data_IF_373680115306
#
_entry.id   IF_373680115306
#
_cell.length_a   1.000
_cell.length_b   1.000
_cell.length_c   1.000
_cell.angle_alpha   90.00
_cell.angle_beta   90.00
_cell.angle_gamma   90.00
#
_symmetry.space_group_name_H-M   'P 1'
#
loop_
_entity.id
_entity.type
_entity.pdbx_description
1 polymer ?
#
# COMPACT_ATOMS: atom_id res chain seq x y z
N UNK A 1 -21.77 12.10 18.51
CA UNK A 1 -20.55 12.16 18.06
C UNK A 1 -20.59 12.09 16.35
N UNK A 2 -20.89 12.95 15.78
CA UNK A 2 -21.49 13.43 14.19
C UNK A 2 -20.20 13.07 13.41
N UNK A 3 -19.79 11.60 12.66
CA UNK A 3 -18.30 11.66 12.09
C UNK A 3 -19.14 11.64 10.66
N UNK A 4 -19.62 13.12 9.97
CA UNK A 4 -19.54 14.02 8.87
C UNK A 4 -18.65 13.00 7.86
N UNK A 5 -19.38 11.60 7.12
CA UNK A 5 -18.63 10.26 6.37
C UNK A 5 -19.22 11.35 4.89
N UNK A 6 -18.33 12.73 4.61
CA UNK A 6 -18.59 12.95 3.27
C UNK A 6 -17.70 13.58 2.51
N UNK A 7 -16.45 12.36 2.53
CA UNK A 7 -15.82 12.48 1.28
C UNK A 7 -15.96 12.52 0.02
N UNK A 8 -16.94 13.44 -0.24
CA UNK A 8 -16.99 13.97 -1.55
C UNK A 8 -16.43 14.28 -2.31
N UNK A 9 -15.57 13.45 -3.00
CA UNK A 9 -14.38 13.50 -4.75
C UNK A 9 -15.17 13.92 -5.52
N UNK A 10 -15.25 15.32 -5.16
CA UNK A 10 -15.60 16.16 -6.05
C UNK A 10 -14.37 16.47 -7.11
N UNK A 11 -14.55 16.48 -8.44
CA UNK A 11 -13.77 15.94 -9.59
C UNK A 11 -12.10 15.42 -9.65
N UNK A 12 -12.28 14.08 -10.33
CA UNK A 12 -11.80 13.16 -10.78
C UNK A 12 -10.89 14.02 -11.84
N UNK A 13 -10.91 14.83 -12.00
CA UNK A 13 -9.87 15.15 -13.33
C UNK A 13 -8.67 14.81 -12.97
N UNK A 14 -8.17 13.53 -14.18
CA UNK A 14 -6.67 13.15 -14.08
C UNK A 14 -6.01 14.32 -15.34
N UNK A 15 -5.89 15.13 -14.80
CA UNK A 15 -5.04 16.23 -15.47
C UNK A 15 -3.61 15.71 -16.04
N UNK A 16 -3.04 15.21 -15.40
CA UNK A 16 -1.85 14.80 -15.53
C UNK A 16 -1.50 12.83 -15.25
N UNK A 17 -1.22 12.63 -16.63
CA UNK A 17 -0.83 10.73 -16.33
C UNK A 17 0.84 10.57 -16.22
N UNK A 18 1.20 11.42 -15.01
CA UNK A 18 2.41 10.99 -14.38
C UNK A 18 2.51 9.93 -13.77
N UNK A 19 3.89 9.18 -13.89
CA UNK A 19 4.15 8.55 -12.76
C UNK A 19 3.43 8.73 -11.52
N UNK A 20 2.88 7.54 -10.92
CA UNK A 20 2.13 7.85 -10.00
C UNK A 20 2.97 7.60 -8.96
N UNK A 21 3.32 8.33 -8.00
CA UNK A 21 4.16 8.24 -6.90
C UNK A 21 3.91 7.22 -5.75
N UNK A 22 3.06 7.02 -5.44
CA UNK A 22 2.15 5.88 -4.45
C UNK A 22 2.38 4.72 -5.09
N UNK A 23 1.96 4.56 -6.20
CA UNK A 23 2.53 3.35 -6.63
C UNK A 23 3.83 3.21 -7.18
N UNK A 24 4.51 3.71 -7.76
CA UNK A 24 5.60 3.67 -7.88
C UNK A 24 6.85 3.09 -6.40
N UNK A 25 6.45 4.19 -5.31
CA UNK A 25 7.15 3.20 -4.33
C UNK A 25 6.67 2.41 -3.43
N UNK A 26 5.75 1.85 -3.61
CA UNK A 26 5.38 0.47 -3.05
C UNK A 26 4.55 -0.96 -4.36
N UNK A 27 5.74 -0.37 -5.57
CA UNK A 27 5.91 -1.26 -6.49
C UNK A 27 5.72 -2.85 -6.18
N UNK A 28 6.74 -3.16 -4.95
CA UNK A 28 7.31 -4.56 -4.82
C UNK A 28 6.03 -5.22 -4.04
N UNK A 29 5.29 -4.28 -3.08
CA UNK A 29 4.46 -4.99 -2.30
C UNK A 29 3.27 -5.04 -3.36
N UNK A 30 3.20 -4.28 -4.24
CA UNK A 30 1.53 -4.32 -5.83
C UNK A 30 2.29 -5.46 -6.14
N UNK A 31 3.63 -5.78 -6.58
CA UNK A 31 4.00 -7.31 -7.55
C UNK A 31 3.67 -8.27 -6.66
N UNK A 32 3.68 -8.22 -5.29
CA UNK A 32 3.99 -9.37 -4.61
C UNK A 32 2.85 -9.88 -3.91
N UNK A 33 1.48 -9.28 -4.37
CA UNK A 33 0.02 -9.77 -4.48
C UNK A 33 0.07 -10.43 -5.34
N UNK A 34 0.51 -10.23 -6.72
CA UNK A 34 0.34 -11.37 -7.75
C UNK A 34 0.97 -12.70 -7.68
N UNK A 35 1.87 -12.61 -6.69
CA UNK A 35 2.66 -13.68 -6.78
C UNK A 35 2.49 -14.56 -5.31
N UNK A 36 1.67 -14.32 -4.38
CA UNK A 36 1.16 -14.64 -3.35
C UNK A 36 1.23 -16.26 -3.19
N UNK A 37 0.54 -16.90 -3.81
CA UNK A 37 0.41 -17.97 -4.87
C UNK A 37 1.34 -18.78 -4.50
N UNK A 38 2.50 -18.21 -4.72
CA UNK A 38 3.58 -19.01 -5.19
C UNK A 38 4.53 -18.76 -4.19
N UNK A 39 4.60 -18.12 -3.22
CA UNK A 39 5.33 -17.88 -2.18
C UNK A 39 5.28 -19.06 -1.29
N UNK A 40 6.74 -19.83 -0.76
CA UNK A 40 6.26 -21.16 -0.24
C UNK A 40 6.24 -21.08 1.07
N UNK A 41 5.56 -20.98 1.95
CA UNK A 41 4.58 -20.64 2.92
C UNK A 41 5.26 -21.53 4.70
N UNK A 42 6.57 -22.32 3.65
CA UNK A 42 6.77 -24.07 4.40
C UNK A 42 6.46 -24.13 5.76
N UNK A 43 7.30 -23.43 6.20
CA UNK A 43 6.81 -23.09 8.14
C UNK A 43 6.65 -22.27 8.68
N UNK A 44 7.38 -20.84 8.19
CA UNK A 44 7.38 -19.64 8.72
C UNK A 44 6.73 -18.67 7.63
N UNK A 45 6.02 -17.52 8.28
CA UNK A 45 5.60 -16.55 7.50
C UNK A 45 6.68 -15.55 8.41
N UNK A 46 7.35 -15.33 8.94
CA UNK A 46 8.10 -14.45 9.80
C UNK A 46 8.45 -13.68 8.64
N UNK A 47 9.44 -14.22 8.35
CA UNK A 47 10.49 -12.90 7.27
C UNK A 47 9.43 -12.43 6.20
N UNK A 48 9.08 -13.18 5.75
CA UNK A 48 7.72 -12.03 4.41
C UNK A 48 7.19 -11.00 5.64
N UNK A 49 6.47 -11.24 6.42
CA UNK A 49 6.00 -10.32 7.35
C UNK A 49 6.77 -9.21 7.27
N UNK A 50 8.10 -9.38 8.12
CA UNK A 50 9.34 -8.66 7.88
C UNK A 50 9.71 -7.42 7.16
N UNK A 51 9.50 -8.46 5.82
CA UNK A 51 10.00 -8.12 4.30
C UNK A 51 9.06 -6.69 3.76
N UNK A 52 7.51 -7.16 4.41
CA UNK A 52 6.39 -6.14 4.07
C UNK A 52 6.59 -4.86 4.87
N UNK A 53 7.00 -5.33 6.69
CA UNK A 53 6.86 -3.83 6.98
C UNK A 53 8.15 -3.29 6.63
N UNK A 54 9.22 -3.70 6.33
CA UNK A 54 10.22 -3.11 5.24
C UNK A 54 9.71 -2.30 4.27
N UNK A 55 8.95 -2.49 3.57
CA UNK A 55 8.68 -2.05 1.96
C UNK A 55 8.31 -1.06 2.48
N UNK A 56 7.38 -1.02 3.73
CA UNK A 56 6.28 0.09 4.01
C UNK A 56 6.85 1.03 4.17
N UNK A 57 8.02 0.62 5.43
CA UNK A 57 8.76 1.67 5.90
C UNK A 57 9.53 2.78 4.56
N UNK A 58 10.10 1.82 3.86
CA UNK A 58 11.09 2.26 3.10
C UNK A 58 10.17 3.11 1.81
N UNK A 59 8.76 2.94 1.76
CA UNK A 59 8.21 3.72 0.87
C UNK A 59 7.39 5.22 1.23
N UNK A 60 7.23 4.72 2.42
CA UNK A 60 6.60 5.73 3.37
C UNK A 60 7.64 6.84 3.67
N UNK A 61 9.12 6.55 3.62
CA UNK A 61 10.12 7.60 4.27
C UNK A 61 10.28 8.10 2.87
N UNK A 62 10.57 7.69 1.46
CA UNK A 62 10.27 7.94 -0.12
C UNK A 62 9.60 9.18 0.11
N UNK A 63 7.78 8.42 0.19
CA UNK A 63 6.73 9.58 0.04
C UNK A 63 7.18 11.20 0.76
N UNK A 64 7.11 10.88 2.52
CA UNK A 64 7.78 11.66 2.80
C UNK A 64 8.39 12.93 2.56
N UNK A 65 10.20 12.20 2.18
CA UNK A 65 10.98 12.80 1.23
C UNK A 65 10.79 14.07 0.36
N UNK A 66 9.29 13.16 -0.50
CA UNK A 66 8.97 13.88 -1.58
C UNK A 66 7.67 15.22 -1.23
N UNK A 67 7.52 14.97 -0.13
CA UNK A 67 6.90 16.16 0.69
C UNK A 67 5.49 15.99 0.24
N UNK A 68 4.94 14.18 -0.03
CA UNK A 68 3.25 14.21 -0.16
C UNK A 68 2.66 14.22 0.94
N UNK A 69 1.24 14.41 0.96
CA UNK A 69 -0.11 14.61 1.79
C UNK A 69 0.44 13.52 2.74
N UNK A 70 0.15 13.63 4.29
CA UNK A 70 0.10 12.51 5.30
C UNK A 70 -1.34 11.64 5.15
N UNK A 71 -1.86 12.22 5.02
CA UNK A 71 -3.19 11.51 4.67
C UNK A 71 -3.47 10.39 3.40
N UNK A 72 -2.57 10.86 2.32
CA UNK A 72 -2.70 10.20 0.71
C UNK A 72 -1.58 8.64 1.18
N UNK A 73 -0.90 9.29 2.00
CA UNK A 73 0.38 8.07 2.36
C UNK A 73 -0.22 7.31 3.76
N UNK A 74 -0.98 7.65 4.54
CA UNK A 74 -1.73 6.98 5.08
C UNK A 74 -2.54 6.02 4.68
N UNK A 75 -3.30 6.31 3.99
CA UNK A 75 -4.47 5.61 2.81
C UNK A 75 -4.27 4.67 2.25
N UNK A 76 -3.07 5.13 1.25
CA UNK A 76 -2.15 3.81 0.35
C UNK A 76 -1.44 2.34 1.51
N UNK A 77 -1.05 3.11 2.70
CA UNK A 77 -0.44 1.92 3.88
C UNK A 77 -1.58 1.05 4.20
N UNK A 78 -3.02 1.59 4.71
CA UNK A 78 -4.36 1.09 4.60
C UNK A 78 -4.38 0.34 3.66
N UNK A 79 -4.51 0.53 2.59
CA UNK A 79 -5.14 -0.38 1.50
C UNK A 79 -4.24 -1.06 0.98
N UNK A 80 -2.61 -1.16 1.16
CA UNK A 80 -1.63 -2.26 1.41
C UNK A 80 -1.90 -3.23 2.35
N UNK A 81 -2.20 -3.11 3.35
CA UNK A 81 -1.92 -3.88 4.77
C UNK A 81 -3.11 -4.59 4.48
N UNK A 82 -4.37 -4.42 4.03
CA UNK A 82 -5.51 -4.84 3.83
C UNK A 82 -5.59 -5.75 2.82
N UNK A 83 -5.20 -5.50 1.47
CA UNK A 83 -4.57 -6.46 0.50
C UNK A 83 -3.84 -7.30 0.84
N UNK A 84 -2.80 -7.32 1.88
CA UNK A 84 -1.73 -8.41 1.63
C UNK A 84 -2.44 -9.11 2.90
N UNK A 85 -3.35 -8.83 3.95
CA UNK A 85 -3.59 -9.37 4.49
C UNK A 85 -4.94 -10.19 4.52
N UNK A 86 -5.78 -9.43 2.93
CA UNK A 86 -6.89 -10.74 2.61
C UNK A 86 -6.00 -11.58 1.40
N UNK A 87 -4.82 -11.24 1.13
CA UNK A 87 -4.27 -11.92 0.07
C UNK A 87 -3.89 -13.69 0.41
N UNK A 88 -2.88 -13.36 2.11
CA UNK A 88 -2.51 -14.35 2.73
C UNK A 88 -3.80 -15.21 3.49
N UNK A 89 -5.12 -14.62 3.95
CA UNK A 89 -5.79 -15.23 4.45
C UNK A 89 -6.67 -16.06 3.60
N UNK A 90 -6.47 -15.86 1.69
CA UNK A 90 -7.23 -16.75 1.07
C UNK A 90 -6.32 -17.61 0.61
N UNK A 91 -4.58 -17.63 1.03
CA UNK A 91 -3.53 -19.28 0.28
C UNK A 91 -4.63 -20.33 1.55
#
# INVERSE_FOLDING_TARGET
PDLSRNIAVQDLSIDNMGINPLVDQFSWLIASLSCMSSIPWLDDPMPFREQVAREIRKGERKLNEMELDRASVLVIRYCLCAAIDESVCRQ
#
